data_IF_410435521568
#
_entry.id   IF_410435521568
#
_cell.length_a   1.000
_cell.length_b   1.000
_cell.length_c   1.000
_cell.angle_alpha   90.00
_cell.angle_beta   90.00
_cell.angle_gamma   90.00
#
_symmetry.space_group_name_H-M   'P 1'
#
loop_
_entity.id
_entity.type
_entity.pdbx_description
1 polymer ?
#
# COMPACT_ATOMS: atom_id res chain seq x y z
N UNK A 1 21.73 6.35 28.22
CA UNK A 1 20.78 6.81 26.96
C UNK A 1 19.04 6.17 27.41
N UNK A 2 18.56 7.23 27.61
CA UNK A 2 17.06 6.94 27.79
C UNK A 2 15.98 6.44 26.96
N UNK A 3 15.58 4.89 27.44
CA UNK A 3 15.13 4.30 26.35
C UNK A 3 13.87 4.54 25.63
N UNK A 4 13.01 6.15 25.80
CA UNK A 4 12.25 7.15 25.40
C UNK A 4 13.00 7.40 23.81
N UNK A 5 14.15 8.04 24.12
CA UNK A 5 15.00 8.95 23.12
C UNK A 5 15.16 7.56 22.04
N UNK A 6 16.05 6.45 22.31
CA UNK A 6 16.04 5.60 21.58
C UNK A 6 15.15 4.90 20.50
N UNK A 7 13.91 4.84 21.34
CA UNK A 7 12.81 4.50 20.58
C UNK A 7 12.41 5.71 19.64
N UNK A 8 11.96 6.93 20.22
CA UNK A 8 12.07 8.10 18.81
C UNK A 8 13.09 8.09 17.88
N UNK A 9 13.88 8.05 17.88
CA UNK A 9 14.74 7.88 17.09
C UNK A 9 14.53 6.33 15.69
N UNK A 10 14.34 5.28 16.42
CA UNK A 10 13.66 4.60 15.60
C UNK A 10 12.84 4.64 14.75
N UNK A 11 11.84 4.93 15.60
CA UNK A 11 10.02 5.49 15.08
C UNK A 11 10.41 6.62 13.76
N UNK A 12 11.23 7.29 14.02
CA UNK A 12 11.13 8.29 13.18
C UNK A 12 12.24 8.22 11.82
N UNK A 13 13.24 7.17 12.36
CA UNK A 13 13.76 6.30 10.65
C UNK A 13 12.96 5.48 10.39
N UNK A 14 11.88 4.88 10.65
CA UNK A 14 10.68 4.02 10.17
C UNK A 14 9.98 5.08 9.18
N UNK A 15 9.57 6.01 10.08
CA UNK A 15 8.09 7.22 9.44
C UNK A 15 9.14 7.71 8.28
N UNK A 16 10.20 8.32 7.98
CA UNK A 16 11.08 8.81 6.91
C UNK A 16 11.57 7.67 6.02
N UNK A 17 12.28 6.29 6.22
CA UNK A 17 11.92 5.46 5.21
C UNK A 17 10.82 5.28 4.91
N UNK A 18 9.69 5.26 5.76
CA UNK A 18 7.75 4.62 4.86
C UNK A 18 7.85 5.63 4.09
N UNK A 19 7.69 6.86 4.63
CA UNK A 19 7.28 8.57 3.08
C UNK A 19 8.43 8.33 2.48
N UNK A 20 9.38 7.79 2.20
CA UNK A 20 10.33 8.18 1.51
C UNK A 20 10.00 7.65 0.41
N UNK A 21 9.63 5.93 0.62
CA UNK A 21 9.49 4.80 -0.41
C UNK A 21 8.16 5.28 -0.91
N UNK A 22 7.01 5.65 -0.31
CA UNK A 22 5.96 5.89 -0.59
C UNK A 22 6.30 7.07 -1.98
N UNK A 23 6.49 8.41 -1.54
CA UNK A 23 7.24 9.52 -1.90
C UNK A 23 7.79 9.14 -3.35
N UNK A 24 8.93 8.68 -3.32
CA UNK A 24 10.23 8.58 -4.24
C UNK A 24 8.93 6.61 -5.08
N UNK A 25 8.77 5.90 -4.69
CA UNK A 25 7.66 5.09 -5.50
C UNK A 25 6.54 5.61 -6.69
N UNK A 26 6.44 6.47 -5.79
CA UNK A 26 4.71 7.16 -6.69
C UNK A 26 5.34 8.59 -7.43
N UNK A 27 6.27 8.76 -7.21
CA UNK A 27 6.86 9.98 -7.99
C UNK A 27 7.32 9.03 -9.20
N UNK A 28 8.19 8.02 -8.89
CA UNK A 28 8.86 6.82 -10.02
C UNK A 28 7.31 6.80 -11.54
N UNK A 29 6.07 6.26 -10.49
CA UNK A 29 5.42 5.35 -10.94
C UNK A 29 4.98 6.93 -12.03
N UNK A 30 4.33 8.24 -11.53
CA UNK A 30 3.98 8.93 -12.25
C UNK A 30 4.59 9.34 -13.73
N UNK A 31 5.94 9.66 -12.94
CA UNK A 31 6.80 9.67 -14.25
C UNK A 31 6.75 9.13 -14.88
N UNK A 32 6.84 7.86 -15.19
CA UNK A 32 6.73 6.43 -15.72
C UNK A 32 5.31 6.30 -16.98
N UNK A 33 4.23 6.72 -16.36
CA UNK A 33 3.18 7.30 -16.30
C UNK A 33 2.80 7.73 -17.71
N UNK A 34 3.30 9.26 -17.04
CA UNK A 34 3.37 10.49 -17.90
C UNK A 34 4.26 10.06 -19.36
N UNK A 35 5.01 9.17 -19.16
CA UNK A 35 6.26 9.37 -20.53
C UNK A 35 5.58 8.69 -21.30
N UNK A 36 4.74 7.54 -20.78
CA UNK A 36 3.83 6.53 -21.76
C UNK A 36 2.74 7.19 -22.26
N UNK A 37 1.81 7.65 -21.81
CA UNK A 37 1.05 8.28 -22.25
C UNK A 37 1.47 9.17 -23.57
N UNK A 38 2.41 10.06 -23.55
CA UNK A 38 2.83 10.87 -24.33
C UNK A 38 3.67 10.19 -25.57
N UNK A 39 4.46 8.73 -25.00
CA UNK A 39 4.71 8.47 -25.87
C UNK A 39 3.86 6.79 -26.73
N UNK A 40 3.27 6.83 -26.41
CA UNK A 40 2.16 5.33 -26.74
C UNK A 40 1.32 5.74 -26.85
N UNK A 41 0.21 7.19 -26.77
CA UNK A 41 -0.94 7.78 -26.80
C UNK A 41 -1.89 6.74 -26.23
N UNK A 42 -1.71 5.68 -25.68
CA UNK A 42 -2.76 4.33 -24.96
C UNK A 42 -3.01 5.03 -23.35
N UNK A 43 -4.18 5.30 -23.43
CA UNK A 43 -4.25 5.93 -21.64
C UNK A 43 -4.93 4.74 -20.83
N UNK A 44 -5.43 3.67 -21.45
CA UNK A 44 -5.35 2.42 -20.70
C UNK A 44 -4.45 1.76 -20.03
N UNK A 45 -3.36 1.51 -20.88
CA UNK A 45 -1.86 0.90 -20.40
C UNK A 45 -1.30 1.61 -19.57
N UNK A 46 -1.30 3.19 -19.97
CA UNK A 46 -0.07 3.90 -18.83
C UNK A 46 -0.98 4.33 -17.47
N UNK A 47 -2.55 4.37 -17.75
CA UNK A 47 -3.42 4.14 -16.04
C UNK A 47 -2.96 2.33 -15.87
N UNK A 48 -3.09 1.41 -15.95
CA UNK A 48 -2.54 0.02 -15.31
C UNK A 48 -1.02 0.32 -14.94
N UNK A 49 -0.20 0.86 -15.84
CA UNK A 49 1.20 0.89 -15.12
C UNK A 49 0.87 1.81 -13.98
N UNK A 50 0.64 2.91 -14.51
CA UNK A 50 0.31 3.89 -12.78
C UNK A 50 0.16 3.23 -11.67
N UNK A 51 -1.03 2.23 -11.70
CA UNK A 51 -1.75 1.75 -10.96
C UNK A 51 -1.00 0.50 -10.18
N UNK A 52 -0.35 -0.16 -11.21
CA UNK A 52 0.54 -1.05 -10.53
C UNK A 52 1.92 -1.05 -9.84
N UNK A 53 2.44 0.21 -10.20
CA UNK A 53 3.75 0.64 -9.43
C UNK A 53 3.24 1.73 -8.46
N UNK A 54 1.91 2.26 -8.39
CA UNK A 54 1.65 2.94 -7.08
C UNK A 54 1.42 2.39 -5.78
N UNK A 55 0.46 0.98 -6.54
CA UNK A 55 -0.25 -0.26 -5.56
C UNK A 55 0.96 -1.02 -4.70
N UNK A 56 3.01 -1.54 -5.92
CA UNK A 56 3.55 -1.78 -4.78
C UNK A 56 4.07 -0.59 -4.04
N UNK A 57 4.53 0.59 -4.60
CA UNK A 57 4.99 1.50 -3.58
C UNK A 57 4.39 1.44 -2.20
N UNK A 58 3.05 1.51 -2.18
CA UNK A 58 2.35 1.80 -1.34
C UNK A 58 2.12 0.85 -0.44
N UNK A 59 2.24 -0.80 -0.65
CA UNK A 59 2.18 -1.48 0.14
C UNK A 59 3.62 -1.48 0.96
N UNK A 60 4.39 -1.46 0.40
CA UNK A 60 5.94 -1.36 0.97
C UNK A 60 6.19 -0.21 1.83
N UNK A 61 5.53 1.33 1.80
CA UNK A 61 5.59 2.20 2.36
C UNK A 61 5.10 1.93 3.48
N UNK A 62 4.11 1.70 3.36
CA UNK A 62 2.56 1.33 4.66
C UNK A 62 3.08 0.02 5.30
N UNK A 63 3.59 -1.03 5.04
CA UNK A 63 5.00 -1.76 5.70
C UNK A 63 5.63 -1.02 6.97
N UNK A 64 6.35 0.06 6.48
CA UNK A 64 7.37 1.07 7.20
C UNK A 64 6.42 1.78 8.31
N UNK A 65 5.45 2.35 7.26
CA UNK A 65 4.95 3.28 8.48
C UNK A 65 4.26 2.52 9.51
N UNK A 66 2.82 1.75 9.53
CA UNK A 66 2.06 0.72 10.22
C UNK A 66 3.85 0.77 11.44
N UNK A 67 4.77 -0.29 10.65
CA UNK A 67 6.02 -0.30 12.04
C UNK A 67 6.35 1.48 13.09
N UNK A 68 6.71 2.26 11.99
CA UNK A 68 6.30 4.27 12.82
C UNK A 68 5.29 3.71 13.71
N UNK A 69 4.47 4.14 13.40
CA UNK A 69 2.93 4.16 13.70
C UNK A 69 2.98 3.31 15.51
N UNK A 70 3.14 1.47 15.06
CA UNK A 70 2.94 1.03 16.21
C UNK A 70 4.49 0.92 17.85
N UNK A 71 5.77 1.76 17.01
CA UNK A 71 6.75 1.85 17.98
C UNK A 71 6.10 3.26 18.75
N UNK A 72 5.82 4.10 17.99
CA UNK A 72 5.10 5.22 18.30
C UNK A 72 3.71 5.65 19.15
N UNK A 73 2.96 4.25 19.43
CA UNK A 73 1.99 4.29 20.08
C UNK A 73 2.07 3.49 21.59
N UNK A 74 3.13 2.65 21.09
CA UNK A 74 4.05 1.62 22.33
C UNK A 74 4.99 2.20 23.63
N UNK A 75 5.69 3.47 22.83
CA UNK A 75 6.48 3.82 23.26
C UNK A 75 6.09 5.13 24.63
N UNK A 76 5.20 5.67 24.26
CA UNK A 76 4.79 7.51 24.55
C UNK A 76 3.65 7.08 25.48
N UNK A 77 2.67 6.57 25.35
CA UNK A 77 1.50 6.42 26.67
C UNK A 77 0.56 5.04 26.22
N UNK A 78 0.71 3.95 26.76
CA UNK A 78 -0.36 2.98 26.01
C UNK A 78 -1.99 3.17 26.85
N UNK A 79 -2.52 4.06 26.27
CA UNK A 79 -4.04 4.83 26.31
C UNK A 79 -4.55 3.99 25.53
N UNK A 80 -5.84 4.00 26.11
CA UNK A 80 -7.05 3.41 24.67
C UNK A 80 -7.39 4.51 23.73
N UNK A 81 -6.86 5.92 23.72
CA UNK A 81 -7.74 6.87 22.96
C UNK A 81 -6.11 6.83 21.99
N UNK A 82 -5.09 6.21 22.20
CA UNK A 82 -3.88 6.04 21.26
C UNK A 82 -4.25 5.13 20.31
N UNK A 83 -4.45 3.85 21.03
CA UNK A 83 -4.85 2.68 20.35
C UNK A 83 -6.11 2.75 19.23
N UNK A 84 -7.14 3.85 19.89
CA UNK A 84 -8.61 3.78 18.49
C UNK A 84 -8.02 5.02 18.06
N UNK A 85 -6.93 6.08 17.65
CA UNK A 85 -6.52 6.57 16.67
C UNK A 85 -5.86 5.54 15.36
N UNK A 86 -4.89 4.71 15.95
CA UNK A 86 -4.25 4.02 15.19
C UNK A 86 -5.18 3.43 14.87
N UNK A 87 -6.35 2.09 15.06
CA UNK A 87 -7.35 1.48 14.69
C UNK A 87 -8.01 1.81 13.61
N UNK A 88 -8.53 3.35 13.94
CA UNK A 88 -9.14 4.24 12.94
C UNK A 88 -8.39 4.86 11.49
N UNK A 89 -6.90 5.17 11.70
CA UNK A 89 -5.89 4.95 10.14
C UNK A 89 -5.96 3.98 9.58
N UNK A 90 -5.58 2.82 10.08
CA UNK A 90 -5.75 1.10 9.40
C UNK A 90 -7.15 1.14 9.02
N UNK A 91 -8.32 1.44 9.14
CA UNK A 91 -9.68 1.12 8.93
C UNK A 91 -10.12 2.20 7.99
N UNK A 92 -9.37 3.34 7.62
CA UNK A 92 -9.69 4.46 6.45
C UNK A 92 -8.62 3.44 4.99
N UNK A 93 -7.44 4.02 6.15
CA UNK A 93 -6.38 3.12 4.62
C UNK A 93 -7.16 2.05 3.68
N UNK A 94 -7.76 0.87 4.84
CA UNK A 94 -7.90 -0.04 3.85
C UNK A 94 -9.53 -0.15 3.50
N UNK A 95 -10.81 1.00 4.07
CA UNK A 95 -11.45 0.75 3.01
C UNK A 95 -11.20 1.84 1.72
N UNK A 96 -10.18 3.32 1.75
CA UNK A 96 -10.04 3.46 0.79
C UNK A 96 -8.88 2.83 -0.20
N UNK A 97 -7.97 1.82 -0.08
CA UNK A 97 -7.32 1.18 -1.01
C UNK A 97 -8.33 0.18 -1.65
N UNK A 98 -9.36 -0.20 -0.67
CA UNK A 98 -10.33 -1.13 -1.24
C UNK A 98 -11.47 -0.56 -2.37
N UNK A 99 -11.99 0.46 -2.35
CA UNK A 99 -13.11 1.20 -2.35
C UNK A 99 -12.42 2.08 -4.10
N UNK A 100 -11.16 2.03 -4.18
CA UNK A 100 -10.63 2.40 -5.35
C UNK A 100 -10.43 1.40 -6.60
N UNK A 101 -9.83 -0.06 -5.85
CA UNK A 101 -9.91 -1.50 -6.56
C UNK A 101 -11.35 -2.08 -7.15
N UNK A 102 -12.11 -1.44 -6.46
CA UNK A 102 -13.44 -2.19 -6.44
C UNK A 102 -13.73 -1.40 -7.53
N UNK A 103 -13.53 0.26 -7.50
CA UNK A 103 -14.03 1.29 -8.40
C UNK A 103 -13.77 1.38 -9.94
N UNK A 104 -12.67 0.41 -10.35
CA UNK A 104 -11.69 -0.15 -11.43
C UNK A 104 -11.59 -1.11 -12.17
N UNK A 105 -11.86 -2.46 -11.30
CA UNK A 105 -12.11 -3.81 -11.80
C UNK A 105 -13.67 -3.75 -12.59
N UNK A 106 -14.41 -3.37 -11.53
CA UNK A 106 -15.72 -2.82 -11.75
C UNK A 106 -16.31 -4.23 -10.77
N UNK A 107 -15.36 -4.93 -9.86
CA UNK A 107 -15.53 -6.67 -9.31
C UNK A 107 -14.91 -6.35 -8.07
N UNK A 108 -15.64 -6.64 -6.92
CA UNK A 108 -14.96 -6.80 -5.69
C UNK A 108 -13.84 -7.56 -5.63
N UNK A 109 -12.67 -7.67 -5.22
CA UNK A 109 -11.51 -8.19 -4.90
C UNK A 109 -11.86 -9.74 -4.20
N UNK A 110 -13.14 -10.15 -3.73
CA UNK A 110 -13.18 -11.46 -3.10
C UNK A 110 -13.76 -12.20 -4.48
N UNK A 111 -14.08 -11.60 -5.66
CA UNK A 111 -14.70 -12.30 -6.73
C UNK A 111 -13.64 -12.74 -7.64
N UNK A 112 -12.24 -12.17 -7.67
CA UNK A 112 -11.16 -12.47 -8.10
C UNK A 112 -10.51 -13.42 -8.00
N UNK A 113 -10.48 -13.43 -6.43
CA UNK A 113 -10.30 -14.87 -5.74
C UNK A 113 -10.88 -16.39 -6.43
N UNK A 114 -11.76 -16.36 -6.73
CA UNK A 114 -12.77 -17.30 -7.36
C UNK A 114 -12.13 -18.13 -8.81
N UNK A 115 -11.70 -17.15 -9.43
CA UNK A 115 -11.92 -17.70 -11.11
C UNK A 115 -10.40 -18.19 -10.98
N UNK A 116 -9.31 -18.00 -10.09
CA UNK A 116 -8.11 -19.43 -9.67
C UNK A 116 -8.11 -19.85 -9.62
N UNK A 117 -9.10 -20.66 -9.03
CA UNK A 117 -9.69 -22.03 -8.20
C UNK A 117 -10.62 -23.05 -8.99
N UNK A 118 -10.56 -22.51 -10.67
CA UNK A 118 -10.98 -23.34 -11.54
C UNK A 118 -10.57 -24.13 -12.59
N UNK A 119 -9.13 -23.28 -13.04
CA UNK A 119 -8.34 -24.49 -13.79
C UNK A 119 -8.06 -25.67 -12.63
N UNK A 120 -8.27 -26.55 -12.88
CA UNK A 120 -7.88 -27.79 -12.54
C UNK A 120 -7.08 -28.43 -13.75
N UNK A 121 -5.91 -28.67 -13.61
CA UNK A 121 -4.55 -29.42 -14.84
C UNK A 121 -5.53 -30.81 -14.61
N UNK A 122 -5.88 -30.56 -16.37
CA UNK A 122 -6.50 -32.18 -16.18
C UNK A 122 -7.40 -32.04 -17.61
N UNK A 123 -7.21 -32.68 -19.17
CA UNK A 123 -7.40 -33.13 -19.78
C UNK A 123 -6.66 -33.36 -21.27
N UNK A 124 -5.68 -33.90 -20.82
CA UNK A 124 -4.77 -34.06 -21.75
C UNK A 124 -4.46 -35.71 -21.62
N UNK A 125 -4.98 -36.73 -21.87
CA UNK A 125 -4.86 -37.98 -22.31
C UNK A 125 -5.91 -39.15 -22.74
N UNK A 126 -5.94 -39.37 -24.06
CA UNK A 126 -6.43 -40.42 -25.02
C UNK A 126 -6.14 -40.40 -26.23
#
# INVERSE_FOLDING_TARGET
MDINHTVELIGLAFELAGVGVLAAGSALAFVRSLVSLISIRDGSLAYRHLRLYLGRALMIGLELLIAADIIHSIAVDPTFATVGVLGLIVLVRTFLSWSIDVEINGEWPWQRARLHKGESPGRDEV
#
